data_IF_753341414451
#
_entry.id   IF_753341414451
#
_cell.length_a   1.000
_cell.length_b   1.000
_cell.length_c   1.000
_cell.angle_alpha   90.00
_cell.angle_beta   90.00
_cell.angle_gamma   90.00
#
_symmetry.space_group_name_H-M   'P 1'
#
loop_
_entity.id
_entity.type
_entity.pdbx_description
1 polymer ?
#
# COMPACT_ATOMS: atom_id res chain seq x y z
N UNK A 1 -26.91 12.17 -15.94
CA UNK A 1 -27.12 13.99 -16.39
C UNK A 1 -27.00 14.74 -14.82
N UNK A 2 -25.79 15.57 -14.69
CA UNK A 2 -25.55 16.54 -14.20
C UNK A 2 -25.35 17.05 -12.86
N UNK A 3 -23.86 16.40 -12.65
CA UNK A 3 -23.07 16.88 -11.62
C UNK A 3 -22.40 18.04 -12.29
N UNK A 4 -22.73 18.82 -11.40
CA UNK A 4 -22.24 20.42 -11.38
C UNK A 4 -21.09 20.69 -10.13
N UNK A 5 -20.04 21.33 -10.30
CA UNK A 5 -19.11 21.29 -9.84
C UNK A 5 -18.88 23.03 -9.66
N UNK A 6 -19.17 23.08 -8.58
CA UNK A 6 -18.02 24.62 -7.69
C UNK A 6 -17.30 24.72 -7.08
N UNK A 7 -17.00 25.99 -6.15
CA UNK A 7 -15.65 25.96 -5.36
C UNK A 7 -15.89 25.03 -4.29
N UNK A 8 -16.63 24.95 -3.87
CA UNK A 8 -16.87 24.16 -2.45
C UNK A 8 -18.19 23.49 -2.74
N UNK A 9 -18.92 22.96 -3.90
CA UNK A 9 -20.16 22.94 -3.99
C UNK A 9 -20.20 21.66 -5.05
N UNK A 10 -20.74 20.43 -4.43
CA UNK A 10 -21.01 19.83 -6.09
C UNK A 10 -22.28 19.82 -5.70
N UNK A 11 -23.14 19.99 -7.07
CA UNK A 11 -24.60 19.25 -7.51
C UNK A 11 -24.16 17.50 -7.68
N UNK A 12 -24.89 16.87 -6.86
CA UNK A 12 -25.70 15.54 -6.65
C UNK A 12 -26.83 15.52 -7.51
N UNK A 13 -27.35 14.31 -8.38
CA UNK A 13 -28.65 14.01 -9.10
C UNK A 13 -29.43 13.81 -8.04
N UNK A 14 -29.46 13.09 -6.94
CA UNK A 14 -30.82 12.97 -5.91
C UNK A 14 -30.27 14.17 -4.72
N UNK A 15 -29.20 14.72 -4.46
CA UNK A 15 -28.95 15.19 -2.33
C UNK A 15 -28.50 16.88 -3.21
N UNK A 16 -29.10 17.02 -4.23
CA UNK A 16 -28.77 18.56 -5.00
C UNK A 16 -27.25 19.23 -4.60
N UNK A 17 -26.73 20.26 -3.90
CA UNK A 17 -25.79 21.16 -4.06
C UNK A 17 -25.58 20.43 -2.55
N UNK A 18 -24.01 19.71 -2.38
CA UNK A 18 -23.96 18.86 -0.84
C UNK A 18 -22.31 20.17 -1.26
N UNK A 19 -21.90 20.14 0.44
CA UNK A 19 -20.55 21.40 0.40
C UNK A 19 -19.52 20.09 0.55
N UNK A 20 -18.54 20.63 -0.20
CA UNK A 20 -17.08 19.49 -0.42
C UNK A 20 -15.98 20.59 0.63
N UNK A 21 -15.25 19.39 1.35
CA UNK A 21 -14.45 20.17 2.07
C UNK A 21 -13.29 20.81 1.31
N UNK A 22 -13.03 19.74 0.09
CA UNK A 22 -11.81 19.80 -0.78
C UNK A 22 -12.30 21.18 -2.05
N UNK A 23 -10.84 21.97 -1.94
CA UNK A 23 -10.78 22.69 -3.36
C UNK A 23 -9.91 22.64 -4.40
N UNK A 24 -10.61 22.34 -5.47
CA UNK A 24 -9.55 22.62 -6.73
C UNK A 24 -9.21 20.87 -7.04
N UNK A 25 -9.80 19.57 -6.84
CA UNK A 25 -9.58 18.83 -7.13
C UNK A 25 -9.44 18.41 -8.16
N UNK A 26 -10.90 18.41 -8.40
CA UNK A 26 -11.15 18.34 -9.96
C UNK A 26 -11.29 19.23 -10.80
N UNK A 27 -10.51 19.69 -11.66
CA UNK A 27 -10.23 20.27 -12.91
C UNK A 27 -11.33 20.60 -13.77
N UNK A 28 -11.15 22.36 -14.12
CA UNK A 28 -12.38 23.02 -14.46
C UNK A 28 -12.69 22.16 -15.89
N UNK A 29 -13.76 21.76 -15.85
CA UNK A 29 -14.63 22.10 -17.53
C UNK A 29 -14.60 20.11 -17.60
N UNK A 30 -14.49 19.82 -16.60
CA UNK A 30 -14.45 18.20 -16.75
C UNK A 30 -15.63 17.24 -16.83
N UNK A 31 -15.64 16.15 -17.94
CA UNK A 31 -16.83 15.37 -17.87
C UNK A 31 -16.81 14.62 -16.65
N UNK A 32 -17.97 14.44 -15.76
CA UNK A 32 -18.12 13.39 -15.03
C UNK A 32 -18.83 12.53 -15.42
N UNK A 33 -18.37 11.29 -15.64
CA UNK A 33 -19.02 10.35 -15.95
C UNK A 33 -20.32 9.15 -14.94
N UNK A 34 -19.84 9.36 -13.79
CA UNK A 34 -20.19 9.04 -12.57
C UNK A 34 -19.76 9.20 -11.04
N UNK A 35 -20.64 8.97 -9.95
CA UNK A 35 -20.39 9.08 -8.56
C UNK A 35 -20.01 8.43 -7.68
N UNK A 36 -19.69 7.92 -6.79
CA UNK A 36 -20.00 7.06 -5.81
C UNK A 36 -20.01 7.75 -4.55
N UNK A 37 -20.66 7.73 -3.44
CA UNK A 37 -21.17 8.23 -2.51
C UNK A 37 -20.53 6.94 -1.36
N UNK A 38 -19.32 7.19 -0.37
CA UNK A 38 -19.07 6.32 0.45
C UNK A 38 -18.77 6.75 2.21
N UNK A 39 -19.49 6.17 2.94
CA UNK A 39 -19.45 6.64 4.23
C UNK A 39 -18.65 5.79 5.09
N UNK A 40 -17.27 6.38 5.70
CA UNK A 40 -16.68 5.62 6.52
C UNK A 40 -16.29 6.28 7.87
N UNK A 41 -16.78 5.43 8.86
CA UNK A 41 -16.63 6.10 10.47
C UNK A 41 -18.40 7.08 10.16
N UNK A 42 -17.37 8.06 10.88
CA UNK A 42 -18.72 9.29 10.49
C UNK A 42 -18.19 10.26 9.31
N UNK A 43 -17.88 9.93 8.78
CA UNK A 43 -16.81 10.93 7.29
C UNK A 43 -18.03 10.36 5.58
N UNK A 44 -18.27 11.48 5.17
CA UNK A 44 -18.85 11.27 3.70
C UNK A 44 -17.47 11.32 2.53
N UNK A 45 -17.28 10.24 1.80
CA UNK A 45 -16.13 10.25 0.54
C UNK A 45 -17.22 10.43 -0.53
N UNK A 46 -16.74 11.30 -1.27
CA UNK A 46 -17.31 11.49 -3.14
C UNK A 46 -16.33 11.04 -3.78
N UNK A 47 -16.57 9.76 -4.34
CA UNK A 47 -15.47 9.57 -5.33
C UNK A 47 -16.01 9.53 -7.14
N UNK A 48 -15.39 10.34 -7.44
CA UNK A 48 -16.16 10.86 -8.93
C UNK A 48 -15.02 10.31 -10.55
N UNK A 49 -15.79 9.23 -11.45
CA UNK A 49 -15.29 9.18 -12.41
C UNK A 49 -15.33 10.25 -13.57
N UNK A 50 -14.29 10.44 -13.87
CA UNK A 50 -14.04 11.71 -14.62
C UNK A 50 -13.18 11.70 -16.38
N UNK A 51 -14.03 11.98 -17.25
CA UNK A 51 -13.17 12.00 -18.18
C UNK A 51 -12.08 12.93 -18.37
N UNK A 52 -10.39 12.18 -18.89
CA UNK A 52 -9.41 13.01 -18.87
C UNK A 52 -8.94 13.04 -20.17
N UNK A 53 -8.58 14.07 -20.86
CA UNK A 53 -7.57 14.24 -21.89
C UNK A 53 -6.30 13.31 -22.06
N UNK A 54 -6.08 12.35 -22.91
CA UNK A 54 -4.58 11.97 -23.16
C UNK A 54 -3.51 12.79 -22.79
N UNK A 55 -3.04 12.78 -21.21
CA UNK A 55 -2.02 13.17 -20.79
C UNK A 55 -0.90 12.75 -21.65
N UNK A 56 -0.19 13.78 -22.78
CA UNK A 56 0.96 13.77 -23.38
C UNK A 56 2.12 13.45 -22.48
N UNK A 57 2.42 11.27 -23.11
CA UNK A 57 3.30 11.00 -22.63
C UNK A 57 4.61 12.20 -22.80
N UNK A 58 5.38 12.04 -21.76
CA UNK A 58 7.23 12.49 -22.24
C UNK A 58 7.31 11.35 -22.41
N UNK A 59 8.22 11.57 -23.09
CA UNK A 59 9.00 10.04 -23.81
C UNK A 59 10.27 10.59 -22.56
N UNK A 60 10.58 8.92 -21.98
CA UNK A 60 11.58 8.64 -21.17
C UNK A 60 12.51 7.91 -21.33
N UNK A 61 13.75 8.91 -21.78
CA UNK A 61 14.91 8.46 -22.25
C UNK A 61 15.83 8.03 -21.06
N UNK A 62 15.50 7.78 -20.25
CA UNK A 62 16.46 6.84 -19.00
C UNK A 62 16.36 5.58 -19.21
N UNK A 63 17.96 5.30 -19.31
CA UNK A 63 18.74 3.66 -19.12
C UNK A 63 18.32 3.13 -17.82
N UNK A 64 18.16 3.84 -16.62
CA UNK A 64 18.23 3.49 -15.32
C UNK A 64 16.84 2.38 -15.49
N UNK A 65 17.41 1.60 -14.39
CA UNK A 65 16.54 0.46 -13.91
C UNK A 65 16.45 0.49 -11.82
N UNK A 66 15.75 -0.17 -11.70
CA UNK A 66 15.44 -0.08 -10.25
C UNK A 66 14.71 -1.60 -9.75
N UNK A 67 15.33 -2.36 -8.78
CA UNK A 67 15.17 -3.34 -8.05
C UNK A 67 14.37 -3.31 -6.82
N UNK A 68 13.35 -3.47 -6.27
CA UNK A 68 12.97 -3.00 -5.01
C UNK A 68 11.95 -4.74 -4.77
N UNK A 69 13.33 -4.50 -3.19
CA UNK A 69 12.68 -6.26 -2.05
C UNK A 69 11.53 -5.41 -1.21
N UNK A 70 10.44 -6.14 -1.20
CA UNK A 70 9.30 -5.77 -0.85
C UNK A 70 8.82 -6.68 0.51
N UNK A 71 9.19 -6.07 1.87
CA UNK A 71 9.35 -7.09 2.86
C UNK A 71 8.74 -6.63 3.99
N UNK A 72 8.38 -7.45 5.73
CA UNK A 72 8.23 -7.19 6.46
C UNK A 72 8.60 -6.76 7.86
N UNK A 73 10.31 -6.83 7.86
CA UNK A 73 11.32 -6.32 8.65
C UNK A 73 11.19 -4.27 8.27
N UNK A 74 11.86 -4.02 6.90
CA UNK A 74 11.86 -3.00 6.31
C UNK A 74 9.84 -3.36 5.59
N UNK A 75 9.92 -2.05 4.74
CA UNK A 75 8.65 -2.09 3.91
C UNK A 75 9.13 -2.02 2.26
N UNK A 76 10.14 -1.70 1.98
CA UNK A 76 10.70 -1.94 0.46
C UNK A 76 12.53 -1.59 0.61
N UNK A 77 13.12 -2.23 0.20
CA UNK A 77 14.39 -2.46 0.26
C UNK A 77 15.04 -1.76 -1.39
N UNK A 78 15.55 -0.67 -1.82
CA UNK A 78 15.90 -0.52 -3.37
C UNK A 78 17.06 -0.58 -3.85
N UNK A 79 17.48 -1.35 -5.13
CA UNK A 79 18.85 -1.55 -5.38
C UNK A 79 20.02 -0.50 -5.45
N UNK A 80 19.20 0.86 -5.35
CA UNK A 80 19.62 2.07 -5.29
C UNK A 80 20.63 2.79 -3.91
N UNK A 81 20.31 1.70 -2.63
CA UNK A 81 20.37 1.79 -1.43
C UNK A 81 19.22 2.28 -0.77
N UNK A 82 17.94 3.16 -1.27
CA UNK A 82 16.98 3.33 -0.66
C UNK A 82 16.49 2.35 0.55
N UNK A 83 16.06 2.53 1.54
CA UNK A 83 15.34 1.94 2.65
C UNK A 83 14.27 2.64 3.19
N UNK A 84 13.06 1.88 2.98
CA UNK A 84 11.85 2.10 3.95
C UNK A 84 11.62 1.76 4.35
N UNK A 85 11.63 1.96 6.25
CA UNK A 85 11.35 1.14 7.13
C UNK A 85 9.84 1.01 7.69
N UNK A 86 9.96 -0.01 8.13
CA UNK A 86 8.20 -0.62 8.19
C UNK A 86 7.60 0.31 9.08
N UNK A 87 7.17 1.75 9.25
CA UNK A 87 5.98 2.74 9.73
C UNK A 87 5.11 1.89 10.66
N UNK A 88 4.89 0.17 10.74
CA UNK A 88 4.00 0.04 11.64
C UNK A 88 4.85 -0.71 12.90
N UNK A 89 6.00 -0.18 12.63
CA UNK A 89 6.74 -0.68 14.04
C UNK A 89 7.02 1.00 14.88
N UNK A 90 7.19 2.06 13.96
CA UNK A 90 6.87 3.04 15.16
C UNK A 90 5.94 3.45 16.03
N UNK A 91 6.66 4.03 17.52
CA UNK A 91 6.04 4.17 18.62
C UNK A 91 4.79 4.84 18.67
N UNK A 92 4.52 5.83 17.59
CA UNK A 92 2.79 6.77 17.18
C UNK A 92 2.18 5.22 16.41
N UNK A 93 2.29 4.68 15.74
CA UNK A 93 1.14 3.53 15.50
C UNK A 93 1.03 2.33 15.75
N UNK A 94 2.78 2.13 17.26
CA UNK A 94 2.39 0.73 18.35
C UNK A 94 1.04 1.39 19.32
N UNK A 95 1.34 3.08 19.24
CA UNK A 95 0.29 3.37 20.65
C UNK A 95 -1.24 3.44 20.05
N UNK A 96 -1.40 4.08 19.07
CA UNK A 96 -2.74 3.88 18.33
C UNK A 96 -2.61 2.05 18.17
N UNK A 97 -2.40 1.21 17.98
CA UNK A 97 -3.12 0.09 17.97
C UNK A 97 -3.18 -0.56 19.56
N UNK A 98 -2.37 -0.35 20.51
CA UNK A 98 -2.61 -0.27 21.92
C UNK A 98 -4.32 0.25 22.21
N UNK A 99 -4.31 1.55 21.85
CA UNK A 99 -6.12 2.46 22.14
C UNK A 99 -6.76 1.69 21.29
N UNK A 100 -6.70 1.28 20.02
CA UNK A 100 -7.87 0.07 18.75
C UNK A 100 -8.06 -0.79 20.09
N UNK A 101 -7.01 -1.42 20.58
CA UNK A 101 -7.18 -2.88 21.10
C UNK A 101 -8.27 -2.72 22.29
N UNK A 102 -8.41 -1.68 23.20
CA UNK A 102 -8.43 -1.54 24.24
C UNK A 102 -10.34 -0.90 24.07
N UNK A 103 -10.19 -0.45 22.87
CA UNK A 103 -11.65 0.12 22.43
C UNK A 103 -12.67 -0.81 21.61
N UNK A 104 -11.96 -1.86 21.48
CA UNK A 104 -12.10 -3.43 20.57
C UNK A 104 -12.95 -4.24 21.92
N UNK A 105 -11.94 -3.96 23.20
CA UNK A 105 -12.78 -4.84 24.18
C UNK A 105 -13.44 -4.51 24.95
N UNK A 106 -13.91 -3.43 24.55
CA UNK A 106 -14.82 -2.12 25.52
C UNK A 106 -16.43 -2.48 24.92
N UNK A 107 -15.40 -2.56 23.16
CA UNK A 107 -16.90 -2.70 22.34
C UNK A 107 -17.28 -4.70 22.24
N UNK A 108 -16.50 -5.52 22.51
CA UNK A 108 -17.09 -7.19 22.37
C UNK A 108 -17.39 -6.98 23.92
N UNK A 109 -17.48 -6.73 24.73
CA UNK A 109 -17.87 -6.72 26.82
C UNK A 109 -19.58 -6.33 26.29
N UNK A 110 -19.73 -5.33 25.39
CA UNK A 110 -21.25 -4.46 25.47
C UNK A 110 -21.90 -5.75 24.20
N UNK A 111 -21.17 -6.29 23.54
CA UNK A 111 -22.05 -7.73 22.58
C UNK A 111 -22.27 -8.65 23.71
N UNK A 112 -21.01 -9.14 24.69
CA UNK A 112 -21.38 -10.23 25.01
C UNK A 112 -22.44 -9.96 26.48
N UNK A 113 -22.57 -9.04 26.78
CA UNK A 113 -23.47 -8.65 27.37
C UNK A 113 -24.88 -8.39 26.73
N UNK A 114 -24.87 -8.10 25.43
CA UNK A 114 -26.56 -8.31 25.04
C UNK A 114 -26.70 -9.20 24.48
N UNK A 115 -26.01 -10.28 24.20
CA UNK A 115 -25.85 -12.08 24.05
C UNK A 115 -26.73 -12.58 25.49
N UNK A 116 -25.80 -12.20 26.69
CA UNK A 116 -26.17 -13.05 28.15
C UNK A 116 -27.89 -11.94 27.99
N UNK A 117 -28.29 -10.77 27.80
CA UNK A 117 -29.48 -10.27 28.45
C UNK A 117 -30.38 -10.50 27.29
N UNK A 118 -29.89 -11.06 25.90
CA UNK A 118 -31.16 -11.23 24.71
C UNK A 118 -31.36 -9.69 24.53
N UNK A 119 -30.87 -8.26 24.56
CA UNK A 119 -30.70 -7.26 24.06
C UNK A 119 -30.79 -7.08 22.69
N UNK A 120 -31.28 -6.34 21.93
CA UNK A 120 -30.62 -5.77 20.57
C UNK A 120 -29.40 -5.19 21.06
N UNK A 121 -28.52 -5.11 20.20
CA UNK A 121 -27.12 -4.23 20.17
C UNK A 121 -27.65 -2.93 19.81
N UNK A 122 -28.79 -2.22 19.04
CA UNK A 122 -29.62 -1.07 18.64
C UNK A 122 -29.86 -0.66 20.06
N UNK A 123 -30.26 -1.13 21.17
CA UNK A 123 -31.17 -0.89 22.29
C UNK A 123 -29.67 -0.43 23.43
N UNK A 124 -28.78 -0.94 23.22
CA UNK A 124 -27.37 -0.77 23.91
C UNK A 124 -27.59 0.94 23.50
N UNK A 125 -28.16 1.81 24.26
CA UNK A 125 -27.14 3.22 24.20
C UNK A 125 -25.81 4.04 24.36
N UNK A 126 -24.91 3.20 24.41
CA UNK A 126 -23.79 3.62 24.29
C UNK A 126 -22.99 2.48 23.20
N UNK A 127 -23.43 1.76 22.66
CA UNK A 127 -22.49 0.68 21.51
C UNK A 127 -22.51 1.76 20.61
N UNK A 128 -23.51 1.74 19.81
CA UNK A 128 -22.63 2.62 18.98
C UNK A 128 -21.73 3.90 18.69
N UNK A 129 -21.65 4.50 19.95
CA UNK A 129 -20.70 5.58 20.62
C UNK A 129 -19.32 4.85 20.35
N UNK A 130 -19.07 3.67 20.93
CA UNK A 130 -17.78 2.86 21.01
C UNK A 130 -17.75 1.95 19.48
N UNK A 131 -18.79 1.93 19.03
CA UNK A 131 -18.50 1.63 17.52
C UNK A 131 -17.85 2.40 16.89
N UNK A 132 -18.40 3.72 16.70
CA UNK A 132 -17.90 4.79 16.22
C UNK A 132 -16.32 4.96 16.48
N UNK A 133 -15.83 4.72 17.64
CA UNK A 133 -14.83 5.38 18.23
C UNK A 133 -13.77 4.06 17.34
N UNK A 134 -14.05 3.23 17.89
CA UNK A 134 -13.15 1.72 16.74
C UNK A 134 -12.99 2.36 15.31
N UNK A 135 -14.07 2.51 14.85
CA UNK A 135 -14.15 3.01 13.37
C UNK A 135 -12.79 3.91 13.26
N UNK A 136 -13.76 5.21 14.12
CA UNK A 136 -12.44 6.30 13.95
C UNK A 136 -10.84 5.88 13.83
N UNK A 137 -10.36 5.17 14.89
CA UNK A 137 -9.09 4.72 15.06
C UNK A 137 -8.49 3.67 13.97
N UNK A 138 -9.28 3.05 13.62
CA UNK A 138 -9.11 1.80 12.26
C UNK A 138 -8.65 3.28 10.80
N UNK A 139 -9.48 4.19 10.80
CA UNK A 139 -9.63 4.62 9.60
C UNK A 139 -8.45 5.53 9.72
N UNK A 140 -7.74 6.23 11.47
CA UNK A 140 -6.95 6.72 11.15
C UNK A 140 -5.74 6.25 10.57
N UNK A 141 -5.22 4.50 11.41
CA UNK A 141 -4.50 4.05 11.24
C UNK A 141 -4.18 3.69 9.70
N UNK A 142 -5.07 3.37 9.07
CA UNK A 142 -5.31 3.36 7.45
C UNK A 142 -4.50 4.68 6.78
N UNK A 143 -5.11 5.87 6.87
CA UNK A 143 -4.84 7.12 6.50
C UNK A 143 -3.29 7.24 6.55
N UNK A 144 -2.79 6.81 8.11
CA UNK A 144 -1.22 7.07 8.43
C UNK A 144 -0.33 5.70 7.51
N UNK A 145 -1.22 4.82 7.14
CA UNK A 145 -0.11 3.83 6.20
C UNK A 145 -0.23 4.20 4.72
N UNK A 146 -1.50 4.47 4.19
CA UNK A 146 -1.44 5.09 2.71
C UNK A 146 -0.64 6.54 2.69
N UNK A 147 -0.99 7.03 3.81
CA UNK A 147 0.28 8.57 3.33
C UNK A 147 1.65 8.11 3.00
N UNK A 148 1.20 6.87 4.28
CA UNK A 148 3.78 6.53 3.85
C UNK A 148 3.50 5.91 3.02
N UNK A 149 3.04 5.01 2.13
CA UNK A 149 2.57 4.23 1.25
C UNK A 149 2.45 5.48 -0.35
N UNK A 150 1.97 6.35 -0.28
CA UNK A 150 1.70 6.96 -1.14
C UNK A 150 3.02 8.10 -1.32
N UNK A 151 3.73 8.19 0.31
CA UNK A 151 5.13 9.08 0.00
C UNK A 151 6.23 8.08 -0.45
N UNK A 152 6.48 7.15 -0.28
CA UNK A 152 7.30 5.99 -0.53
C UNK A 152 7.31 5.84 -2.10
N UNK A 153 6.31 5.70 -2.56
CA UNK A 153 6.04 5.45 -4.29
C UNK A 153 6.18 6.56 -5.18
N UNK A 154 5.84 7.78 -4.51
CA UNK A 154 6.15 8.84 -5.21
C UNK A 154 7.69 8.99 -5.10
N UNK A 155 8.35 8.91 -3.63
CA UNK A 155 9.76 9.26 -3.76
C UNK A 155 10.64 8.32 -4.63
N UNK A 156 10.34 6.66 -4.78
CA UNK A 156 11.07 5.53 -5.51
C UNK A 156 10.68 6.04 -7.42
N UNK A 157 9.44 6.23 -7.72
CA UNK A 157 9.13 6.85 -8.83
C UNK A 157 9.89 8.47 -8.84
N UNK A 158 10.03 9.16 -8.68
CA UNK A 158 9.98 10.62 -8.88
C UNK A 158 11.30 10.77 -9.53
N UNK A 159 12.48 9.33 -9.18
CA UNK A 159 13.43 9.68 -9.86
C UNK A 159 13.37 8.92 -11.70
N UNK A 160 13.74 9.42 -12.59
CA UNK A 160 14.01 9.14 -13.92
C UNK A 160 14.53 8.04 -14.45
N UNK A 161 13.45 6.97 -14.31
CA UNK A 161 13.99 5.51 -14.63
C UNK A 161 13.50 4.76 -15.66
N UNK A 162 13.96 3.95 -16.30
CA UNK A 162 13.65 3.23 -17.13
C UNK A 162 12.41 2.33 -17.01
N UNK A 163 12.64 1.44 -15.72
CA UNK A 163 11.86 0.36 -15.26
C UNK A 163 11.97 0.51 -13.75
N UNK A 164 11.33 -0.41 -13.47
CA UNK A 164 11.38 -0.78 -11.64
C UNK A 164 11.06 -2.16 -11.83
N UNK A 165 11.26 -2.59 -11.07
CA UNK A 165 11.42 -4.40 -11.18
C UNK A 165 10.74 -4.91 -9.62
N UNK A 166 10.09 -5.34 -9.22
CA UNK A 166 9.73 -6.06 -8.22
C UNK A 166 8.97 -7.86 -8.37
N UNK A 167 9.35 -8.40 -6.73
CA UNK A 167 8.63 -9.57 -6.95
C UNK A 167 6.85 -9.81 -7.68
N UNK A 168 6.41 -11.04 -7.64
CA UNK A 168 4.90 -11.06 -7.58
C UNK A 168 4.68 -11.76 -6.15
N UNK A 169 4.29 -11.45 -5.20
CA UNK A 169 4.02 -11.42 -4.08
C UNK A 169 2.48 -12.32 -4.00
N UNK A 170 2.91 -13.17 -3.61
CA UNK A 170 1.05 -13.72 -3.49
C UNK A 170 0.69 -13.85 -2.20
N UNK A 171 -0.10 -12.74 -2.21
CA UNK A 171 -0.86 -12.13 -0.89
C UNK A 171 -1.15 -12.86 0.01
N UNK A 172 -2.29 -13.78 -0.91
CA UNK A 172 -3.31 -14.34 -0.66
C UNK A 172 -3.13 -15.83 0.09
N UNK A 173 -1.65 -16.11 -0.71
CA UNK A 173 -0.72 -17.67 0.07
C UNK A 173 0.24 -17.06 1.62
N UNK A 174 0.51 -16.04 1.45
CA UNK A 174 1.12 -15.66 2.35
C UNK A 174 0.50 -15.37 3.72
N UNK A 175 -0.99 -14.84 4.04
CA UNK A 175 -1.68 -14.71 4.80
C UNK A 175 -2.44 -15.78 5.32
N UNK A 176 -2.33 -16.89 4.60
CA UNK A 176 -2.55 -18.30 4.88
C UNK A 176 -1.11 -18.87 6.46
N UNK A 177 -0.16 -18.00 6.31
CA UNK A 177 0.47 -18.52 7.96
C UNK A 177 -0.15 -17.55 8.86
N UNK A 178 -0.47 -18.32 9.63
CA UNK A 178 -1.24 -17.77 11.35
C UNK A 178 -0.19 -16.38 12.08
N UNK A 179 1.32 -17.07 12.03
CA UNK A 179 2.04 -16.35 12.51
C UNK A 179 2.22 -14.83 11.71
N UNK A 180 2.35 -15.07 10.60
CA UNK A 180 2.12 -13.43 9.86
C UNK A 180 1.51 -12.87 9.23
N UNK A 181 0.37 -13.63 9.33
CA UNK A 181 -1.07 -13.06 8.60
C UNK A 181 -1.34 -11.73 8.86
N UNK A 182 -0.99 -11.28 10.47
CA UNK A 182 -1.28 -9.93 10.59
C UNK A 182 -0.10 -8.76 10.42
N UNK A 183 0.96 -9.37 10.40
CA UNK A 183 2.31 -8.47 9.80
C UNK A 183 2.33 -7.84 8.08
N UNK A 184 1.76 -8.89 7.04
CA UNK A 184 1.65 -8.76 5.89
C UNK A 184 -0.09 -8.07 5.81
N UNK A 185 -1.19 -8.16 6.46
CA UNK A 185 -2.43 -7.35 6.27
C UNK A 185 -1.67 -5.86 6.61
N UNK A 186 -1.01 -5.66 7.82
CA UNK A 186 -0.53 -4.33 8.06
C UNK A 186 0.31 -3.36 6.97
N UNK A 187 1.02 -4.51 6.19
CA UNK A 187 2.04 -3.81 5.45
C UNK A 187 0.98 -3.38 4.35
N UNK A 188 -0.04 -4.26 3.58
CA UNK A 188 -0.60 -3.60 2.44
C UNK A 188 0.11 -3.80 1.36
N UNK A 189 0.67 -4.63 0.97
CA UNK A 189 1.50 -5.22 -0.34
C UNK A 189 0.50 -4.72 -1.68
N UNK A 190 -0.82 -5.21 -1.74
CA UNK A 190 -1.60 -4.91 -2.73
C UNK A 190 -1.87 -3.60 -3.09
N UNK A 191 -1.42 -2.50 -2.09
CA UNK A 191 -1.82 -1.30 -1.98
C UNK A 191 -0.24 -0.67 -2.94
N UNK A 192 0.30 -1.18 -2.21
CA UNK A 192 1.76 -0.78 -2.90
C UNK A 192 1.72 -1.13 -4.34
N UNK A 193 1.47 -2.15 -4.76
CA UNK A 193 1.78 -2.57 -6.09
C UNK A 193 0.70 -1.57 -6.87
N UNK A 194 -0.53 -1.58 -6.51
CA UNK A 194 -1.54 -0.88 -7.55
C UNK A 194 -0.79 0.53 -7.39
N UNK A 195 -0.53 1.01 -6.40
CA UNK A 195 -0.12 2.49 -6.12
C UNK A 195 1.15 2.90 -7.46
N UNK A 196 2.50 1.85 -7.31
CA UNK A 196 3.06 1.34 -8.06
C UNK A 196 2.58 1.71 -9.75
N UNK A 197 1.99 0.25 -10.11
CA UNK A 197 1.35 0.29 -11.08
C UNK A 197 0.66 1.76 -11.90
N UNK A 198 -0.01 2.65 -11.02
CA UNK A 198 -0.50 3.86 -11.14
C UNK A 198 0.78 4.68 -11.66
N UNK A 199 1.15 5.09 -10.89
CA UNK A 199 2.70 6.20 -10.52
C UNK A 199 3.58 5.67 -11.96
N UNK A 200 3.99 4.69 -11.87
CA UNK A 200 4.87 4.24 -13.41
C UNK A 200 3.97 4.26 -14.95
N UNK A 201 2.62 3.89 -14.67
CA UNK A 201 1.90 4.64 -15.90
C UNK A 201 1.81 6.16 -16.37
N UNK A 202 1.45 6.86 -14.86
CA UNK A 202 1.71 8.22 -15.17
C UNK A 202 3.26 8.82 -15.41
N UNK A 203 4.17 8.49 -15.46
CA UNK A 203 5.89 8.29 -15.48
C UNK A 203 6.06 8.02 -16.56
N UNK A 204 5.79 7.06 -17.45
CA UNK A 204 6.16 6.74 -18.35
C UNK A 204 7.46 5.49 -17.91
N UNK A 205 7.43 4.65 -16.99
CA UNK A 205 8.36 3.48 -16.40
C UNK A 205 8.10 2.75 -16.80
N UNK A 206 8.77 1.43 -17.03
CA UNK A 206 8.01 0.15 -17.44
C UNK A 206 7.98 -0.33 -15.85
N UNK A 207 7.31 -1.15 -15.56
CA UNK A 207 7.06 -1.73 -14.33
C UNK A 207 6.75 -3.33 -14.32
N UNK A 208 7.95 -4.39 -13.82
CA UNK A 208 8.07 -5.57 -14.29
C UNK A 208 7.99 -6.43 -13.01
N UNK A 209 7.74 -7.74 -13.17
CA UNK A 209 7.48 -8.07 -12.28
C UNK A 209 7.98 -10.03 -12.40
N UNK A 210 9.16 -10.02 -11.24
CA UNK A 210 9.36 -11.58 -11.67
C UNK A 210 8.14 -12.61 -10.91
N UNK A 211 8.94 -13.77 -11.13
CA UNK A 211 7.29 -14.98 -10.62
C UNK A 211 8.31 -15.13 -9.42
N UNK A 212 6.94 -15.66 -8.75
CA UNK A 212 7.40 -15.86 -7.18
C UNK A 212 8.48 -16.62 -6.92
N UNK A 213 8.92 -17.65 -7.48
CA UNK A 213 9.87 -18.31 -7.29
C UNK A 213 11.39 -17.85 -8.02
N UNK A 214 11.52 -16.78 -8.22
CA UNK A 214 12.71 -16.23 -8.71
C UNK A 214 13.91 -16.06 -7.65
N UNK A 215 14.67 -16.76 -7.58
CA UNK A 215 16.01 -16.52 -6.75
C UNK A 215 16.50 -15.74 -6.18
N UNK A 216 15.58 -14.37 -5.78
CA UNK A 216 16.03 -12.78 -5.56
C UNK A 216 17.13 -13.01 -4.96
N UNK A 217 16.98 -13.57 -3.49
CA UNK A 217 17.75 -13.44 -2.14
C UNK A 217 18.63 -14.61 -2.29
N UNK A 218 18.43 -15.46 -2.87
CA UNK A 218 19.29 -17.08 -2.95
C UNK A 218 20.44 -16.59 -4.10
N UNK A 219 20.46 -16.32 -4.76
CA UNK A 219 21.20 -15.42 -5.99
C UNK A 219 22.34 -14.51 -5.62
N UNK A 220 23.71 -14.56 -6.05
CA UNK A 220 24.56 -13.90 -5.42
C UNK A 220 24.62 -12.90 -6.56
N UNK A 221 24.19 -11.33 -6.07
CA UNK A 221 24.58 -10.17 -7.18
C UNK A 221 25.39 -9.61 -7.59
N UNK A 222 26.95 -10.46 -7.17
CA UNK A 222 28.54 -10.23 -7.70
C UNK A 222 28.25 -11.25 -8.46
N UNK A 223 28.58 -12.46 -8.37
CA UNK A 223 28.78 -13.15 -9.18
C UNK A 223 27.97 -14.36 -10.32
N UNK A 224 26.53 -14.34 -9.47
CA UNK A 224 25.71 -14.98 -10.26
C UNK A 224 25.33 -16.42 -9.46
N UNK A 225 26.29 -16.81 -8.66
CA UNK A 225 26.25 -18.42 -8.00
C UNK A 225 24.79 -18.11 -6.85
N UNK A 226 24.16 -19.68 -6.76
CA UNK A 226 23.15 -19.72 -5.94
C UNK A 226 23.59 -20.52 -4.68
N UNK A 227 22.61 -19.92 -3.88
CA UNK A 227 23.30 -20.64 -2.62
C UNK A 227 22.06 -20.70 -2.08
N UNK A 228 21.90 -22.23 -1.98
CA UNK A 228 20.50 -23.22 -1.73
C UNK A 228 20.21 -23.54 -0.22
N UNK A 229 21.14 -23.50 0.55
CA UNK A 229 21.10 -23.58 2.00
C UNK A 229 21.34 -22.14 3.00
N UNK A 230 20.52 -20.93 2.24
CA UNK A 230 20.34 -20.07 3.05
C UNK A 230 18.98 -19.63 3.66
N UNK A 231 19.24 -19.57 5.18
CA UNK A 231 17.86 -19.98 6.11
C UNK A 231 16.96 -18.44 6.07
N UNK A 232 15.65 -18.56 5.90
CA UNK A 232 14.72 -17.60 6.83
C UNK A 232 15.54 -16.13 7.03
N UNK A 233 16.22 -17.14 8.58
CA UNK A 233 16.49 -16.18 9.57
C UNK A 233 18.07 -15.93 8.89
N UNK A 234 18.93 -15.91 8.33
CA UNK A 234 19.53 -15.36 7.75
C UNK A 234 19.78 -13.76 6.91
N UNK A 235 20.47 -12.65 8.20
CA UNK A 235 20.10 -11.36 7.54
C UNK A 235 21.51 -10.85 6.53
N UNK A 236 22.68 -11.26 6.71
CA UNK A 236 23.75 -11.30 5.52
C UNK A 236 23.76 -12.73 5.12
N UNK A 237 23.92 -12.16 3.49
CA UNK A 237 24.49 -13.01 2.56
C UNK A 237 26.00 -13.14 2.28
N UNK A 238 26.33 -14.48 2.37
CA UNK A 238 27.87 -14.49 2.35
C UNK A 238 27.82 -15.87 1.01
N UNK A 239 28.15 -15.26 0.26
CA UNK A 239 28.55 -16.17 -0.97
C UNK A 239 29.93 -17.01 -1.07
N UNK A 240 29.73 -18.14 -0.95
CA UNK A 240 31.31 -19.33 -1.02
C UNK A 240 31.67 -18.94 -2.21
N UNK A 241 31.39 -18.44 -3.14
CA UNK A 241 32.33 -18.50 -4.83
C UNK A 241 32.87 -17.45 -4.90
N UNK A 242 32.78 -15.80 -4.60
CA UNK A 242 33.33 -14.67 -4.49
C UNK A 242 33.88 -14.09 -3.09
N UNK A 243 33.25 -14.56 -1.74
CA UNK A 243 33.61 -14.26 -0.94
C UNK A 243 32.63 -12.88 -0.57
N UNK A 244 31.78 -12.32 -1.58
CA UNK A 244 30.65 -11.02 -1.23
C UNK A 244 30.34 -11.41 0.66
N UNK A 245 29.98 -10.23 1.35
CA UNK A 245 29.28 -9.81 2.30
C UNK A 245 27.85 -8.98 2.05
N UNK A 246 27.44 -9.37 1.87
CA UNK A 246 26.06 -8.16 2.22
C UNK A 246 24.82 -8.11 2.55
N UNK A 247 23.83 -7.42 3.15
CA UNK A 247 22.43 -7.67 3.38
C UNK A 247 22.03 -7.98 2.43
N UNK A 248 20.99 -9.48 2.92
CA UNK A 248 19.93 -10.35 2.34
C UNK A 248 19.10 -9.44 1.59
N UNK A 249 18.53 -8.74 1.81
CA UNK A 249 17.38 -8.04 1.21
C UNK A 249 17.88 -6.91 0.05
N UNK A 250 18.96 -6.46 0.49
CA UNK A 250 19.76 -5.31 -0.56
C UNK A 250 20.01 -6.47 -1.59
N UNK A 251 20.83 -7.64 -1.16
CA UNK A 251 21.59 -8.34 -2.10
C UNK A 251 20.03 -8.86 -3.20
N UNK A 252 19.29 -9.03 -2.68
CA UNK A 252 17.87 -9.61 -3.48
C UNK A 252 17.22 -7.97 -4.36
N UNK A 253 17.48 -7.38 -3.89
CA UNK A 253 16.67 -5.84 -4.88
C UNK A 253 17.64 -5.04 -6.16
N UNK A 254 19.04 -5.76 -5.79
CA UNK A 254 20.03 -5.42 -7.07
C UNK A 254 19.43 -6.58 -8.16
N UNK A 255 19.48 -8.18 -7.34
CA UNK A 255 19.00 -9.31 -8.36
C UNK A 255 17.91 -8.72 -9.20
N UNK A 256 16.96 -8.08 -8.27
CA UNK A 256 15.63 -8.02 -9.10
C UNK A 256 15.64 -6.86 -10.10
N UNK A 257 16.57 -5.77 -10.36
CA UNK A 257 16.63 -5.03 -11.53
C UNK A 257 17.81 -5.35 -12.58
N UNK A 258 18.65 -6.85 -12.14
CA UNK A 258 19.46 -7.12 -13.32
C UNK A 258 18.28 -8.69 -13.90
N UNK A 259 16.95 -8.87 -13.14
CA UNK A 259 16.17 -10.09 -13.77
C UNK A 259 15.82 -9.68 -15.28
N UNK A 260 16.19 -11.23 -15.85
CA UNK A 260 16.09 -11.13 -17.46
C UNK A 260 15.11 -12.03 -17.88
N UNK A 261 14.31 -12.12 -16.69
CA UNK A 261 12.52 -13.14 -17.11
C UNK A 261 11.75 -12.24 -16.25
N UNK A 262 10.90 -11.75 -17.05
CA UNK A 262 9.86 -11.25 -15.71
C UNK A 262 8.47 -10.65 -17.08
N UNK A 263 7.85 -9.90 -16.53
CA UNK A 263 6.58 -9.86 -16.85
C UNK A 263 6.19 -8.44 -16.95
N UNK A 264 5.68 -7.58 -17.94
CA UNK A 264 5.67 -6.06 -18.26
C UNK A 264 3.73 -6.10 -17.78
N UNK A 265 3.68 -4.95 -16.54
CA UNK A 265 2.12 -4.62 -15.98
C UNK A 265 2.30 -3.69 -15.77
N UNK A 266 2.97 -2.65 -16.43
CA UNK A 266 2.64 -0.98 -16.54
C UNK A 266 3.80 -0.52 -17.65
#
# INVERSE_FOLDING_TARGET
KDFEFYRHKIKIPTLKFVRVKEYGYIPKNTNIKSGTITKIANRYFLSLIIEVKDIVKTENTSTKGLGIDLGIKDTAICSNGMVFKNINKTIKIKKLKKKLKREQRKMSRSIEYSKSKKIKLRELKNFNKKKLKVQKLFYRLNCIRDDYNNKMVNEITRAKLKYITIEDLKVSNMIKNKHLSKAIQEQNFYSIRTKLINKCKERNIELRIVDTFYPSSKTCSCCGSVKKDLKLNDRIYKCYNCGIEIDRDYNASINLEKAKIYKVIA
#
